data_IF_307892863940
#
_entry.id   IF_307892863940
#
_cell.length_a   1.000
_cell.length_b   1.000
_cell.length_c   1.000
_cell.angle_alpha   90.00
_cell.angle_beta   90.00
_cell.angle_gamma   90.00
#
_symmetry.space_group_name_H-M   'P 1'
#
loop_
_entity.id
_entity.type
_entity.pdbx_description
1 polymer ?
#
# COMPACT_ATOMS: atom_id res chain seq x y z
N UNK A 1 16.12 -13.60 18.54
CA UNK A 1 14.89 -13.58 19.49
C UNK A 1 14.28 -14.53 18.29
N UNK A 2 12.92 -15.71 18.90
CA UNK A 2 12.59 -15.89 18.23
C UNK A 2 11.23 -15.23 17.19
N UNK A 3 10.95 -15.33 15.89
CA UNK A 3 9.85 -14.94 15.02
C UNK A 3 8.69 -14.91 15.63
N UNK A 4 8.38 -15.24 16.55
CA UNK A 4 7.19 -15.30 17.02
C UNK A 4 6.51 -14.41 18.14
N UNK A 5 7.64 -13.94 19.00
CA UNK A 5 7.95 -12.92 19.39
C UNK A 5 7.72 -11.65 19.15
N UNK A 6 8.53 -11.28 17.99
CA UNK A 6 8.51 -10.18 17.09
C UNK A 6 7.28 -9.90 16.36
N UNK A 7 6.34 -10.88 16.00
CA UNK A 7 5.25 -11.22 15.80
C UNK A 7 3.96 -10.30 16.57
N UNK A 8 4.09 -11.00 17.34
CA UNK A 8 3.28 -11.04 19.05
C UNK A 8 3.52 -9.14 19.14
N UNK A 9 5.00 -8.66 19.60
CA UNK A 9 5.16 -7.08 19.37
C UNK A 9 4.24 -6.56 18.87
N UNK A 10 4.88 -6.89 17.58
CA UNK A 10 4.42 -6.13 16.63
C UNK A 10 2.91 -6.19 16.93
N UNK A 11 2.08 -7.12 16.48
CA UNK A 11 0.56 -6.76 16.94
C UNK A 11 -0.02 -6.10 17.95
N UNK A 12 0.48 -6.15 18.96
CA UNK A 12 0.25 -5.43 20.36
C UNK A 12 0.76 -3.74 20.10
N UNK A 13 1.64 -3.44 19.68
CA UNK A 13 1.89 -1.98 19.10
C UNK A 13 0.94 -2.10 18.20
N UNK A 14 0.79 -2.24 17.08
CA UNK A 14 -0.27 -1.66 15.76
C UNK A 14 -1.49 -1.55 16.62
N UNK A 15 -2.31 -2.97 17.73
CA UNK A 15 -3.65 -2.53 18.25
C UNK A 15 -3.66 -1.74 19.47
N UNK A 16 -2.54 -1.23 19.96
CA UNK A 16 -2.01 -0.28 20.40
C UNK A 16 -2.24 1.57 20.49
N UNK A 17 -1.34 1.36 19.05
CA UNK A 17 -1.55 2.42 18.02
C UNK A 17 -2.82 2.93 17.06
N UNK A 18 -3.59 1.51 16.89
CA UNK A 18 -4.95 1.78 16.70
C UNK A 18 -6.14 2.13 17.32
N UNK A 19 -5.83 1.67 19.20
CA UNK A 19 -7.23 1.95 19.57
C UNK A 19 -6.67 4.06 20.52
N UNK A 20 -5.37 4.08 20.52
CA UNK A 20 -5.08 5.70 21.28
C UNK A 20 -4.93 6.45 19.84
N UNK A 21 -4.18 6.22 18.99
CA UNK A 21 -3.68 7.02 18.07
C UNK A 21 -4.86 7.29 16.90
N UNK A 22 -5.23 5.95 16.51
CA UNK A 22 -6.18 6.40 15.46
C UNK A 22 -7.55 6.91 16.05
N UNK A 23 -7.99 7.14 17.33
CA UNK A 23 -9.16 7.50 18.19
C UNK A 23 -8.95 9.09 18.41
N UNK A 24 -7.60 9.17 18.91
CA UNK A 24 -6.93 10.62 19.35
C UNK A 24 -6.87 11.55 17.90
N UNK A 25 -6.73 10.32 16.52
CA UNK A 25 -6.64 11.54 15.16
C UNK A 25 -8.20 11.74 14.69
N UNK A 26 -9.40 10.57 14.83
CA UNK A 26 -10.39 10.79 14.06
C UNK A 26 -11.32 11.68 14.85
N UNK A 27 -11.50 11.98 16.59
CA UNK A 27 -11.44 12.93 17.19
C UNK A 27 -11.27 14.56 17.06
N UNK A 28 -9.68 14.28 16.73
CA UNK A 28 -8.95 16.02 16.10
C UNK A 28 -9.27 15.87 14.85
N UNK A 29 -10.01 15.53 14.17
CA UNK A 29 -10.75 15.42 13.13
C UNK A 29 -11.96 16.05 12.76
N UNK A 30 -12.56 16.00 14.06
CA UNK A 30 -14.27 15.94 13.87
C UNK A 30 -14.74 14.97 13.01
N UNK A 31 -14.31 13.62 13.25
CA UNK A 31 -15.25 12.19 12.63
C UNK A 31 -16.17 12.01 13.51
N UNK A 32 -17.50 12.53 12.65
CA UNK A 32 -19.18 12.12 13.50
C UNK A 32 -19.07 9.96 12.86
N UNK A 33 -19.25 9.22 14.10
CA UNK A 33 -19.45 7.95 13.86
C UNK A 33 -21.18 8.19 12.74
N UNK A 34 -22.30 8.97 13.35
CA UNK A 34 -23.64 9.37 13.35
C UNK A 34 -23.70 9.42 11.79
N UNK A 35 -22.71 10.48 11.10
CA UNK A 35 -22.98 10.91 9.71
C UNK A 35 -23.14 10.10 8.85
N UNK A 36 -24.02 10.30 7.91
CA UNK A 36 -24.11 9.27 7.20
C UNK A 36 -23.42 9.44 5.92
N UNK A 37 -22.44 8.35 5.08
CA UNK A 37 -21.80 8.77 4.14
C UNK A 37 -22.43 8.97 2.77
N UNK A 38 -21.99 9.77 1.75
CA UNK A 38 -22.16 10.20 0.69
C UNK A 38 -22.95 8.75 -0.58
N UNK A 39 -22.25 7.37 0.10
CA UNK A 39 -23.05 6.36 -0.53
C UNK A 39 -24.30 6.61 -0.33
N UNK A 40 -25.13 6.76 1.00
CA UNK A 40 -26.52 6.63 1.87
C UNK A 40 -27.12 7.92 1.25
N UNK A 41 -26.06 9.30 1.37
CA UNK A 41 -26.95 10.23 0.68
C UNK A 41 -27.27 10.67 -0.80
N UNK A 42 -26.30 10.20 -1.54
CA UNK A 42 -26.25 10.51 -2.58
C UNK A 42 -26.83 8.89 -3.50
N UNK A 43 -27.30 7.87 -3.25
CA UNK A 43 -27.51 6.58 -3.68
C UNK A 43 -28.08 6.57 -4.73
N UNK A 44 -28.35 6.22 -5.89
CA UNK A 44 -28.07 6.10 -7.40
C UNK A 44 -28.45 4.61 -8.17
N UNK A 45 -27.79 3.84 -7.35
CA UNK A 45 -27.75 2.70 -7.67
C UNK A 45 -26.69 2.50 -8.62
N UNK A 46 -26.30 2.77 -9.36
CA UNK A 46 -25.24 3.14 -10.11
C UNK A 46 -23.58 3.74 -9.45
N UNK A 47 -23.31 4.48 -9.43
CA UNK A 47 -22.24 5.11 -8.79
C UNK A 47 -21.82 5.28 -7.17
N UNK A 48 -22.91 5.21 -6.47
CA UNK A 48 -23.57 5.60 -5.29
C UNK A 48 -23.80 4.45 -4.47
N UNK A 49 -23.32 3.57 -3.96
CA UNK A 49 -23.99 2.29 -3.76
C UNK A 49 -23.37 1.92 -2.26
N UNK A 50 -24.45 1.51 -1.74
CA UNK A 50 -24.08 1.39 -0.05
C UNK A 50 -23.29 0.00 -0.20
N UNK A 51 -22.51 -0.04 0.26
CA UNK A 51 -22.18 -1.77 0.65
C UNK A 51 -21.28 -2.33 1.66
N UNK A 52 -21.23 -2.94 2.04
CA UNK A 52 -21.20 -3.87 3.45
C UNK A 52 -19.22 -3.48 3.95
N UNK A 53 -19.62 -3.06 5.27
CA UNK A 53 -17.95 -3.11 5.82
C UNK A 53 -17.25 -3.71 5.76
N UNK A 54 -17.40 -5.27 5.78
CA UNK A 54 -16.75 -6.04 5.09
C UNK A 54 -16.10 -5.96 3.79
N UNK A 55 -16.88 -5.69 2.29
CA UNK A 55 -16.52 -5.72 1.22
C UNK A 55 -15.64 -4.22 1.08
N UNK A 56 -15.82 -3.19 2.01
CA UNK A 56 -15.26 -1.98 2.05
C UNK A 56 -13.49 -2.12 2.17
N UNK A 57 -13.53 -2.69 3.58
CA UNK A 57 -12.53 -3.08 4.13
C UNK A 57 -11.55 -4.23 3.50
N UNK A 58 -12.83 -5.35 2.74
CA UNK A 58 -11.59 -6.01 1.90
C UNK A 58 -11.19 -5.41 0.42
N UNK A 59 -11.76 -4.36 -0.01
CA UNK A 59 -11.54 -4.00 -0.76
C UNK A 59 -9.97 -2.43 -0.48
N UNK A 60 -9.98 -2.10 0.46
CA UNK A 60 -9.00 -1.24 0.60
C UNK A 60 -7.89 -2.27 1.11
N UNK A 61 -8.23 -3.33 1.68
CA UNK A 61 -6.95 -3.83 2.04
C UNK A 61 -6.26 -4.47 0.83
N UNK A 62 -6.91 -5.27 -0.03
CA UNK A 62 -6.40 -5.09 -1.30
C UNK A 62 -5.97 -4.69 -2.25
N UNK A 63 -6.18 -3.26 -1.90
CA UNK A 63 -5.77 -2.01 -2.66
C UNK A 63 -4.23 -1.75 -2.34
N UNK A 64 -4.28 -1.49 -0.72
CA UNK A 64 -2.81 -1.46 0.06
C UNK A 64 -1.94 -2.27 -0.20
N UNK A 65 -2.23 -3.77 -0.18
CA UNK A 65 -1.45 -5.04 -0.11
C UNK A 65 -1.00 -5.61 -1.41
N UNK A 66 0.08 -4.43 -1.89
CA UNK A 66 0.15 -4.97 -3.55
C UNK A 66 1.81 -5.14 -2.98
N UNK A 67 2.54 -5.62 -4.31
CA UNK A 67 3.69 -6.38 -4.29
C UNK A 67 4.57 -5.12 -3.33
N UNK A 68 4.45 -3.96 -3.56
CA UNK A 68 5.94 -3.14 -2.65
C UNK A 68 5.61 -3.42 -1.37
N UNK A 69 4.73 -3.54 -0.33
CA UNK A 69 4.53 -3.81 0.97
C UNK A 69 5.38 -5.09 1.20
N UNK A 70 5.34 -6.25 0.55
CA UNK A 70 5.75 -7.44 0.71
C UNK A 70 7.10 -7.53 0.28
N UNK A 71 7.49 -6.77 -1.21
CA UNK A 71 9.19 -7.00 -1.29
C UNK A 71 9.78 -5.88 -0.62
N UNK A 72 9.20 -4.80 -0.08
CA UNK A 72 9.83 -3.51 0.21
C UNK A 72 11.00 -4.27 1.58
N UNK A 73 10.27 -4.96 2.26
CA UNK A 73 10.50 -5.22 3.43
C UNK A 73 11.58 -6.41 3.30
N UNK A 74 11.40 -7.11 2.49
CA UNK A 74 13.01 -8.07 2.69
C UNK A 74 13.79 -7.32 1.69
N UNK A 75 13.91 -6.31 0.66
CA UNK A 75 14.67 -5.78 0.21
C UNK A 75 15.83 -5.09 1.57
N UNK A 76 14.78 -4.64 2.21
CA UNK A 76 15.50 -3.62 3.29
C UNK A 76 15.92 -4.11 4.38
N UNK A 77 16.14 -5.75 4.57
CA UNK A 77 16.30 -6.74 5.15
C UNK A 77 17.78 -6.77 5.46
N UNK A 78 18.51 -6.39 4.34
CA UNK A 78 19.93 -6.32 4.19
C UNK A 78 20.49 -5.05 5.06
N UNK A 79 19.74 -4.22 5.35
CA UNK A 79 20.15 -2.91 6.15
C UNK A 79 20.19 -3.85 7.87
N UNK A 80 19.60 -4.95 8.43
CA UNK A 80 19.17 -5.65 9.04
C UNK A 80 17.56 -5.70 9.85
N UNK A 81 17.48 -6.47 10.37
CA UNK A 81 16.17 -6.60 10.65
C UNK A 81 15.79 -5.45 12.15
N UNK A 82 16.59 -5.29 12.33
CA UNK A 82 15.85 -3.84 13.57
C UNK A 82 15.58 -2.48 13.13
N UNK A 83 16.18 -2.20 12.01
CA UNK A 83 16.09 -0.73 11.30
C UNK A 83 14.47 -1.21 10.69
N UNK A 84 14.58 -2.30 10.03
CA UNK A 84 13.28 -2.14 9.13
C UNK A 84 12.19 -3.00 9.86
N UNK A 85 12.01 -3.63 11.02
CA UNK A 85 11.02 -3.89 11.99
C UNK A 85 10.89 -2.18 12.63
N UNK A 86 11.53 -1.63 13.24
CA UNK A 86 11.18 0.06 13.71
C UNK A 86 10.58 0.81 12.70
N UNK A 87 10.95 0.97 11.75
CA UNK A 87 10.42 1.64 10.23
C UNK A 87 8.90 0.82 10.09
N UNK A 88 9.08 -0.22 10.32
CA UNK A 88 7.83 -0.89 9.78
C UNK A 88 6.44 -0.44 10.64
N UNK A 89 6.75 -0.15 12.02
CA UNK A 89 5.54 0.14 12.99
C UNK A 89 5.67 1.36 13.04
N UNK A 90 6.80 2.20 13.01
CA UNK A 90 6.86 3.95 13.28
C UNK A 90 6.29 4.26 11.90
N UNK A 91 6.55 3.86 10.95
CA UNK A 91 6.63 4.01 9.54
C UNK A 91 4.43 4.16 9.42
N UNK A 92 4.57 2.63 9.87
CA UNK A 92 3.25 2.43 9.20
C UNK A 92 2.34 3.18 10.02
N UNK A 93 2.36 3.28 10.91
CA UNK A 93 1.53 3.89 12.02
C UNK A 93 1.59 5.43 11.87
N UNK A 94 2.19 6.10 12.08
CA UNK A 94 2.59 7.68 11.78
C UNK A 94 2.04 7.81 10.54
N UNK A 95 3.01 7.35 9.23
CA UNK A 95 3.05 8.21 8.02
C UNK A 95 1.78 7.17 7.08
N UNK A 96 2.33 6.03 7.01
CA UNK A 96 0.58 5.21 6.33
C UNK A 96 -0.61 5.73 6.74
N UNK A 97 -0.81 4.70 8.14
CA UNK A 97 -1.83 4.86 8.29
C UNK A 97 -2.73 6.31 8.61
N UNK A 98 -1.88 7.63 8.96
CA UNK A 98 -2.39 8.62 8.50
C UNK A 98 -3.08 9.03 7.02
N UNK A 99 -2.04 8.69 6.37
CA UNK A 99 -2.18 9.17 4.83
C UNK A 99 -3.23 8.35 4.14
N UNK A 100 -3.20 7.59 4.75
CA UNK A 100 -5.18 6.54 3.95
C UNK A 100 -5.97 6.85 4.94
N UNK A 101 -5.83 7.37 5.90
CA UNK A 101 -7.09 8.10 6.58
C UNK A 101 -7.82 9.16 6.36
N UNK A 102 -6.68 9.96 6.03
CA UNK A 102 -6.55 10.98 5.62
C UNK A 102 -7.28 11.20 4.14
N UNK A 103 -6.84 10.66 3.18
CA UNK A 103 -7.10 10.36 1.87
C UNK A 103 -8.77 9.88 2.16
N UNK A 104 -9.02 8.87 2.99
CA UNK A 104 -10.51 8.62 3.06
C UNK A 104 -10.98 9.61 3.41
N UNK A 105 -10.79 10.24 4.40
CA UNK A 105 -11.96 11.33 4.75
C UNK A 105 -12.23 12.71 4.16
N UNK A 106 -10.98 12.79 3.72
CA UNK A 106 -10.84 13.95 2.69
C UNK A 106 -12.03 13.77 1.38
N UNK A 107 -12.06 12.49 1.08
CA UNK A 107 -12.73 11.90 0.23
C UNK A 107 -14.30 11.99 0.61
N UNK A 108 -14.35 11.53 1.47
CA UNK A 108 -15.99 11.12 2.04
C UNK A 108 -16.48 12.37 2.71
N UNK A 109 -15.48 13.74 3.04
CA UNK A 109 -16.10 15.06 2.98
C UNK A 109 -16.66 16.00 1.99
N UNK A 110 -16.13 15.31 0.87
CA UNK A 110 -15.88 15.85 -0.55
C UNK A 110 -17.24 15.33 -1.28
N UNK A 111 -18.22 14.48 -0.97
CA UNK A 111 -19.12 14.30 -1.48
C UNK A 111 -18.66 12.24 -1.97
N UNK A 112 -17.12 11.94 -1.85
CA UNK A 112 -16.54 10.52 -2.13
C UNK A 112 -15.89 10.84 -3.42
N UNK A 113 -15.51 11.81 -3.83
CA UNK A 113 -14.83 12.51 -5.27
C UNK A 113 -13.21 11.87 -5.08
N UNK A 114 -13.06 12.07 -6.23
CA UNK A 114 -11.12 11.79 -5.87
C UNK A 114 -10.14 12.68 -5.87
N UNK A 115 -9.00 12.53 -5.88
CA UNK A 115 -8.11 13.19 -5.06
C UNK A 115 -7.87 14.39 -6.28
N UNK A 116 -7.80 14.13 -7.53
CA UNK A 116 -7.74 15.11 -8.42
C UNK A 116 -8.47 16.01 -8.45
N UNK A 117 -10.04 15.46 -8.66
CA UNK A 117 -11.40 16.51 -8.59
C UNK A 117 -11.38 17.35 -6.83
N UNK A 118 -10.39 16.92 -6.20
CA UNK A 118 -10.33 17.63 -4.64
C UNK A 118 -9.32 18.79 -4.59
N UNK A 119 -8.16 18.27 -5.33
CA UNK A 119 -7.22 19.15 -6.08
C UNK A 119 -8.01 20.52 -6.89
N UNK A 120 -8.83 19.64 -8.07
CA UNK A 120 -9.77 21.10 -8.63
C UNK A 120 -9.94 22.19 -8.04
N UNK A 121 -10.68 21.36 -7.14
CA UNK A 121 -11.86 22.42 -6.34
C UNK A 121 -11.10 23.32 -5.07
N UNK A 122 -10.06 22.52 -4.39
CA UNK A 122 -8.89 23.73 -3.82
C UNK A 122 -8.09 24.83 -4.35
N UNK A 123 -7.37 24.00 -5.65
CA UNK A 123 -5.81 24.76 -6.40
C UNK A 123 -6.51 25.14 -7.91
N UNK A 124 -7.58 24.36 -8.29
CA UNK A 124 -7.70 25.10 -9.32
C UNK A 124 -7.74 24.05 -10.34
N UNK A 125 -7.90 24.29 -12.16
CA UNK A 125 -7.64 23.62 -13.06
C UNK A 125 -6.23 22.92 -13.26
N UNK A 126 -5.04 23.45 -13.21
CA UNK A 126 -3.70 23.59 -13.42
C UNK A 126 -3.35 22.39 -12.46
N UNK A 127 -3.57 22.99 -10.94
CA UNK A 127 -3.63 21.73 -9.69
C UNK A 127 -3.95 19.87 -10.55
N UNK A 128 -4.95 20.39 -10.58
CA UNK A 128 -5.75 19.00 -11.14
C UNK A 128 -4.67 18.04 -12.81
N UNK A 129 -4.62 19.32 -13.22
CA UNK A 129 -3.70 18.76 -14.51
C UNK A 129 -2.47 18.18 -14.41
N UNK A 130 -1.98 18.84 -13.40
CA UNK A 130 -0.54 18.15 -13.11
C UNK A 130 -0.05 17.33 -12.15
N UNK A 131 -1.57 17.29 -11.47
CA UNK A 131 -1.49 16.02 -10.14
C UNK A 131 -1.65 14.85 -11.55
N UNK A 132 -2.81 14.99 -12.62
CA UNK A 132 -3.02 13.88 -12.77
C UNK A 132 -1.77 13.65 -14.13
N UNK A 133 -1.19 14.05 -14.40
CA UNK A 133 0.50 14.50 -15.11
C UNK A 133 1.27 13.23 -14.29
N UNK A 134 1.47 13.91 -13.15
CA UNK A 134 1.99 13.23 -12.18
C UNK A 134 1.73 11.93 -11.77
N UNK A 135 0.48 11.26 -11.54
CA UNK A 135 -0.35 10.06 -11.08
C UNK A 135 0.19 9.28 -12.71
N UNK A 136 0.07 9.97 -13.74
CA UNK A 136 0.05 8.78 -15.52
C UNK A 136 1.87 8.55 -15.12
N UNK A 137 2.86 9.61 -15.32
CA UNK A 137 4.32 9.39 -15.18
C UNK A 137 4.72 7.94 -14.34
N UNK A 138 3.81 8.47 -12.66
CA UNK A 138 3.90 7.60 -11.65
C UNK A 138 3.32 6.18 -11.73
N UNK A 139 2.30 5.96 -12.22
CA UNK A 139 2.11 4.88 -12.85
C UNK A 139 2.94 4.02 -13.66
N UNK A 140 3.18 4.87 -14.96
CA UNK A 140 4.33 3.98 -16.00
C UNK A 140 5.76 3.59 -14.98
N UNK A 141 6.20 4.59 -14.22
CA UNK A 141 7.62 4.32 -13.15
C UNK A 141 7.13 2.59 -12.53
N UNK A 142 5.85 2.65 -11.80
CA UNK A 142 5.11 1.31 -10.87
C UNK A 142 5.24 0.23 -11.81
N UNK A 143 4.86 0.38 -13.10
CA UNK A 143 4.62 -0.66 -14.10
C UNK A 143 5.70 -1.02 -14.90
N UNK A 144 7.11 -0.62 -14.70
CA UNK A 144 8.20 -0.51 -15.05
C UNK A 144 9.03 -1.49 -14.03
N UNK A 145 8.84 -1.24 -13.09
CA UNK A 145 9.59 -1.48 -11.86
C UNK A 145 8.86 -3.15 -11.44
N UNK A 146 7.40 -3.01 -11.77
CA UNK A 146 6.94 -4.23 -11.44
C UNK A 146 7.50 -5.23 -12.86
N UNK A 147 7.60 -5.12 -14.15
CA UNK A 147 8.12 -5.60 -14.80
C UNK A 147 9.78 -6.23 -14.76
N UNK A 148 10.12 -5.61 -14.28
CA UNK A 148 11.88 -5.72 -13.73
C UNK A 148 11.88 -6.87 -13.05
N UNK A 149 11.01 -6.54 -12.07
CA UNK A 149 10.96 -7.60 -10.95
C UNK A 149 10.58 -9.33 -11.06
N UNK A 150 9.25 -9.04 -12.00
CA UNK A 150 9.26 -10.44 -12.62
C UNK A 150 10.39 -10.73 -13.51
N UNK A 151 10.67 -9.81 -14.33
CA UNK A 151 11.69 -10.43 -15.80
C UNK A 151 12.95 -10.99 -14.64
N UNK A 152 13.42 -10.14 -13.68
CA UNK A 152 14.10 -10.82 -12.42
C UNK A 152 13.96 -12.03 -12.58
N UNK A 153 12.94 -12.39 -12.26
CA UNK A 153 12.62 -14.00 -11.24
C UNK A 153 12.51 -15.40 -12.48
N UNK A 154 12.42 -14.65 -13.88
CA UNK A 154 12.37 -15.75 -14.84
C UNK A 154 14.05 -15.90 -15.50
N UNK A 155 14.82 -14.96 -15.53
CA UNK A 155 15.95 -14.35 -15.77
C UNK A 155 17.29 -15.27 -14.63
N UNK A 156 16.52 -15.36 -13.47
CA UNK A 156 17.48 -15.72 -12.42
C UNK A 156 18.12 -14.97 -12.06
N UNK A 157 18.37 -13.61 -11.87
CA UNK A 157 18.97 -12.17 -11.64
C UNK A 157 18.86 -12.04 -10.45
N UNK A 158 18.16 -12.60 -9.35
CA UNK A 158 17.69 -12.31 -8.01
C UNK A 158 18.58 -10.96 -7.58
N UNK A 159 17.98 -10.20 -6.69
CA UNK A 159 18.81 -9.99 -6.17
C UNK A 159 20.28 -10.17 -4.76
N UNK A 160 20.94 -9.79 -5.17
CA UNK A 160 22.49 -10.10 -4.48
C UNK A 160 22.40 -10.99 -3.07
N UNK A 161 21.26 -10.92 -2.33
CA UNK A 161 20.94 -10.86 -0.70
C UNK A 161 20.13 -12.27 -0.90
N UNK A 162 19.24 -12.54 -1.83
CA UNK A 162 18.10 -13.38 -1.90
C UNK A 162 18.85 -14.96 -2.54
N UNK A 163 20.47 -14.36 -3.31
CA UNK A 163 20.71 -15.28 -4.73
C UNK A 163 21.05 -16.57 -4.21
N UNK A 164 21.47 -17.07 -3.17
CA UNK A 164 21.50 -18.55 -2.76
C UNK A 164 20.65 -19.30 -2.95
N UNK A 165 19.64 -19.17 -2.09
CA UNK A 165 18.40 -19.72 -1.71
C UNK A 165 17.35 -20.18 -3.35
N UNK A 166 17.50 -19.14 -4.30
CA UNK A 166 16.55 -18.76 -5.33
C UNK A 166 17.36 -19.17 -6.60
N UNK A 167 18.89 -19.45 -6.44
CA UNK A 167 19.85 -20.04 -7.60
C UNK A 167 19.97 -21.46 -7.54
N UNK A 168 19.48 -22.27 -6.18
CA UNK A 168 19.51 -23.65 -5.58
C UNK A 168 17.89 -24.08 -6.77
N UNK A 169 17.41 -23.53 -6.15
CA UNK A 169 15.87 -23.50 -6.83
C UNK A 169 16.04 -23.18 -8.40
N UNK A 170 16.18 -22.47 -8.99
CA UNK A 170 16.82 -22.26 -10.50
C UNK A 170 17.68 -23.26 -11.31
N UNK A 171 18.15 -23.73 -11.03
CA UNK A 171 19.55 -24.86 -10.75
C UNK A 171 18.94 -26.33 -11.39
N UNK A 172 17.73 -26.74 -10.95
CA UNK A 172 17.76 -27.77 -10.69
C UNK A 172 15.85 -27.92 -11.91
N UNK A 173 15.88 -26.32 -12.56
CA UNK A 173 14.51 -25.93 -13.31
C UNK A 173 14.66 -25.66 -14.56
N UNK A 174 16.16 -25.94 -14.78
CA UNK A 174 16.58 -25.47 -16.37
C UNK A 174 17.38 -26.86 -16.83
N UNK A 175 16.18 -27.77 -17.48
CA UNK A 175 16.98 -28.64 -18.30
C UNK A 175 16.74 -28.62 -19.99
N UNK A 176 16.60 -26.89 -19.59
CA UNK A 176 16.59 -26.14 -21.34
C UNK A 176 17.62 -25.42 -21.84
N UNK A 177 18.58 -24.85 -20.86
CA UNK A 177 19.61 -24.62 -21.18
C UNK A 177 20.77 -24.45 -22.01
N UNK A 178 20.51 -25.85 -22.62
CA UNK A 178 21.63 -26.77 -23.13
C UNK A 178 21.66 -26.20 -25.07
N UNK A 179 20.70 -24.85 -25.32
CA UNK A 179 20.67 -24.77 -26.31
C UNK A 179 21.01 -23.00 -26.81
N UNK A 180 21.59 -22.37 -26.01
CA UNK A 180 21.25 -21.08 -26.65
C UNK A 180 23.71 -20.92 -26.64
N UNK A 181 24.39 -21.83 -27.02
CA UNK A 181 26.04 -21.27 -27.63
C UNK A 181 25.94 -22.21 -28.31
N UNK A 182 25.39 -22.17 -29.37
CA UNK A 182 26.13 -22.70 -31.04
C UNK A 182 25.86 -21.04 -31.60
#
# INVERSE_FOLDING_TARGET
>A
MNGLVIVLIAIVVLAAGYLFYGRWLANKWGLDPKAKTPAFTHEDGQDYVPSSKLTVFAHQFSSIAGAGPVTGPILASVFGWVPVFLWLLIGGLFFGAVQDFGALYASVKNDGKSMGMIIEKYIGRTGRKLFMLFCWLFTLLVMAAFTDMVAGTFVGKGVEGATKATNYANSEQHPFRCCSSL
#
